data_IF_538389979488
#
_entry.id   IF_538389979488
#
_cell.length_a   1.000
_cell.length_b   1.000
_cell.length_c   1.000
_cell.angle_alpha   90.00
_cell.angle_beta   90.00
_cell.angle_gamma   90.00
#
_symmetry.space_group_name_H-M   'P 1'
#
loop_
_entity.id
_entity.type
_entity.pdbx_description
1 polymer ?
#
# COMPACT_ATOMS: atom_id res chain seq x y z
N UNK A 1 0.72 1.78 37.91
CA UNK A 1 0.32 1.62 37.14
C UNK A 1 0.46 3.41 36.49
N UNK A 2 1.13 2.75 35.21
CA UNK A 2 1.08 2.10 33.97
C UNK A 2 0.91 2.81 33.16
N UNK A 3 1.09 3.47 32.07
CA UNK A 3 0.58 4.33 31.05
C UNK A 3 -1.08 3.82 30.39
N UNK A 4 -1.69 4.79 30.86
CA UNK A 4 -2.84 5.36 30.16
C UNK A 4 -2.77 5.77 28.64
N UNK A 5 -2.49 4.68 27.33
CA UNK A 5 -2.38 5.10 26.18
C UNK A 5 -3.51 5.76 25.69
N UNK A 6 -3.41 6.78 25.13
CA UNK A 6 -4.35 7.62 24.30
C UNK A 6 -5.02 7.16 23.12
N UNK A 7 -6.28 7.07 23.43
CA UNK A 7 -7.30 6.28 22.80
C UNK A 7 -8.13 7.47 21.38
N UNK A 8 -8.54 6.30 19.87
CA UNK A 8 -9.30 7.74 19.27
C UNK A 8 -10.44 7.08 18.93
N UNK A 9 -11.24 7.47 18.88
CA UNK A 9 -12.92 7.05 19.18
C UNK A 9 -13.91 7.70 17.25
N UNK A 10 -14.11 6.72 16.61
CA UNK A 10 -14.80 6.89 15.35
C UNK A 10 -16.15 6.98 15.48
N UNK A 11 -17.30 7.69 15.86
CA UNK A 11 -18.43 7.85 16.19
C UNK A 11 -19.64 7.47 15.41
N UNK A 12 -19.18 7.86 14.00
CA UNK A 12 -20.04 7.84 12.77
C UNK A 12 -19.50 6.76 11.97
N UNK A 13 -19.39 5.35 12.50
CA UNK A 13 -18.88 4.59 11.85
C UNK A 13 -19.76 3.53 11.67
N UNK A 14 -20.90 3.41 11.44
CA UNK A 14 -22.47 2.54 11.50
C UNK A 14 -22.88 3.57 9.96
N UNK A 15 -23.11 4.78 10.11
CA UNK A 15 -23.35 5.59 9.34
C UNK A 15 -22.75 5.43 7.92
N UNK A 16 -21.33 5.59 7.87
CA UNK A 16 -20.64 5.53 6.84
C UNK A 16 -20.45 4.07 6.44
N UNK A 17 -20.82 2.67 7.17
CA UNK A 17 -20.81 0.98 6.76
C UNK A 17 -22.56 1.38 6.17
N UNK A 18 -23.70 1.70 6.74
CA UNK A 18 -25.29 2.24 6.10
C UNK A 18 -24.38 2.57 4.52
N UNK A 19 -24.02 3.71 4.22
CA UNK A 19 -23.86 4.42 3.28
C UNK A 19 -23.17 3.38 2.22
N UNK A 20 -22.14 3.06 2.59
CA UNK A 20 -21.30 1.97 1.74
C UNK A 20 -22.15 0.60 1.27
N UNK A 21 -23.37 0.44 1.78
CA UNK A 21 -24.24 -0.92 1.92
C UNK A 21 -22.59 -1.92 2.37
N UNK A 22 -22.73 -1.70 3.30
CA UNK A 22 -21.13 -2.65 3.41
C UNK A 22 -21.35 -3.07 5.53
N UNK A 23 -20.72 -4.28 5.50
CA UNK A 23 -20.68 -4.53 7.26
C UNK A 23 -20.16 -3.60 7.89
N UNK A 24 -20.25 -3.09 8.89
CA UNK A 24 -19.40 -2.27 10.24
C UNK A 24 -18.27 -2.75 10.58
N UNK A 25 -18.22 -4.09 10.93
CA UNK A 25 -17.33 -4.90 11.17
C UNK A 25 -16.36 -5.46 10.39
N UNK A 26 -16.54 -5.64 9.06
CA UNK A 26 -15.83 -5.46 7.89
C UNK A 26 -14.54 -4.15 7.83
N UNK A 27 -15.98 -2.87 7.67
CA UNK A 27 -14.69 -1.77 7.82
C UNK A 27 -13.97 -1.61 9.02
N UNK A 28 -14.14 -1.90 9.97
CA UNK A 28 -13.62 -1.69 11.58
C UNK A 28 -12.27 -2.55 11.43
N UNK A 29 -12.61 -3.86 10.61
CA UNK A 29 -11.48 -4.73 10.15
C UNK A 29 -9.93 -4.00 9.36
N UNK A 30 -10.61 -3.34 8.69
CA UNK A 30 -9.98 -3.07 7.63
C UNK A 30 -9.10 -1.43 8.19
N UNK A 31 -10.31 -0.56 8.55
CA UNK A 31 -9.46 0.34 9.78
C UNK A 31 -8.22 0.13 10.24
N UNK A 32 -8.42 -0.89 11.76
CA UNK A 32 -7.41 -1.58 12.53
C UNK A 32 -6.03 -2.10 11.47
N UNK A 33 -6.41 -2.73 9.98
CA UNK A 33 -5.48 -3.25 9.52
C UNK A 33 -4.30 -2.08 9.07
N UNK A 34 -5.21 -1.21 8.19
CA UNK A 34 -5.01 0.04 7.57
C UNK A 34 -3.95 1.11 8.05
N UNK A 35 -4.39 1.20 9.69
CA UNK A 35 -3.89 1.82 10.48
C UNK A 35 -2.93 1.10 11.44
N UNK A 36 -2.50 0.01 11.46
CA UNK A 36 -1.68 -0.74 11.95
C UNK A 36 -2.04 -1.21 13.37
N UNK A 37 -3.28 -0.51 13.66
CA UNK A 37 -3.53 -0.68 15.43
C UNK A 37 -4.89 -1.60 15.70
N UNK A 38 -5.02 -2.21 16.71
CA UNK A 38 -5.86 -3.07 17.34
C UNK A 38 -7.09 -1.67 18.23
N UNK A 39 -8.54 -2.74 17.76
CA UNK A 39 -9.52 -1.44 18.13
C UNK A 39 -10.58 -2.37 19.19
N UNK A 40 -11.69 -1.55 19.04
CA UNK A 40 -12.97 -2.49 19.61
C UNK A 40 -14.20 -1.66 19.36
N UNK A 41 -14.95 -2.79 18.48
CA UNK A 41 -16.80 -1.91 17.86
C UNK A 41 -17.60 -2.46 19.23
N UNK A 42 -18.29 -1.48 19.31
CA UNK A 42 -19.57 -1.06 20.17
C UNK A 42 -20.38 -0.47 19.58
N UNK A 43 -21.44 -1.38 19.16
CA UNK A 43 -23.06 -1.46 18.60
C UNK A 43 -22.54 -0.10 17.41
N UNK A 44 -21.95 1.03 17.54
CA UNK A 44 -21.90 1.88 16.61
C UNK A 44 -20.63 2.69 16.31
N UNK A 45 -19.92 1.99 17.42
CA UNK A 45 -18.79 2.98 17.53
C UNK A 45 -17.27 2.32 17.02
N UNK A 46 -15.98 2.79 16.61
CA UNK A 46 -14.97 1.70 16.73
C UNK A 46 -13.86 2.76 17.24
N UNK A 47 -13.08 2.07 18.52
CA UNK A 47 -12.44 2.55 19.47
C UNK A 47 -11.27 2.21 19.04
N UNK A 48 -9.27 2.67 18.58
CA UNK A 48 -8.73 2.49 18.11
C UNK A 48 -7.49 2.65 18.92
N UNK A 49 -6.62 1.95 19.51
CA UNK A 49 -5.61 2.25 20.05
C UNK A 49 -4.77 3.29 19.72
N UNK A 50 -4.35 4.65 20.02
CA UNK A 50 -3.25 5.47 19.28
C UNK A 50 -3.94 6.82 19.39
N UNK A 51 -3.28 7.88 18.93
CA UNK A 51 -3.54 9.04 18.39
C UNK A 51 -3.85 9.17 16.58
N UNK A 52 -4.64 9.22 16.46
CA UNK A 52 -4.79 9.33 15.00
C UNK A 52 -5.88 10.45 14.79
N UNK A 53 -5.66 11.02 13.48
CA UNK A 53 -6.21 12.84 12.71
C UNK A 53 -7.64 12.26 12.22
N UNK A 54 -8.32 12.86 11.61
CA UNK A 54 -9.36 12.77 11.05
C UNK A 54 -8.75 12.07 9.63
N UNK A 55 -7.97 12.93 8.96
CA UNK A 55 -6.92 12.80 7.49
C UNK A 55 -6.55 10.97 7.46
N UNK A 56 -6.08 10.51 8.70
CA UNK A 56 -5.98 9.26 9.28
C UNK A 56 -6.86 8.19 8.64
N UNK A 57 -8.08 8.67 9.09
CA UNK A 57 -9.44 7.66 8.54
C UNK A 57 -10.20 8.35 7.68
N UNK A 58 -10.17 9.16 6.85
CA UNK A 58 -10.55 9.56 5.82
C UNK A 58 -9.42 8.69 4.79
N UNK A 59 -8.47 8.57 4.96
CA UNK A 59 -7.37 7.63 3.71
C UNK A 59 -7.40 6.49 4.26
N UNK A 60 -8.10 5.88 5.42
CA UNK A 60 -8.37 4.47 5.29
C UNK A 60 -9.72 3.79 4.87
N UNK A 61 -10.62 5.17 4.85
CA UNK A 61 -11.79 4.74 4.52
C UNK A 61 -11.52 4.70 2.54
N UNK A 62 -10.89 5.85 2.60
CA UNK A 62 -10.53 5.87 0.29
C UNK A 62 -10.08 4.83 -0.01
N UNK A 63 -9.19 4.23 0.88
CA UNK A 63 -8.34 2.56 0.74
C UNK A 63 -9.70 1.31 0.73
N UNK A 64 -10.34 1.42 1.72
CA UNK A 64 -10.90 0.52 1.83
C UNK A 64 -12.27 0.64 0.92
N UNK A 65 -12.78 2.06 0.01
CA UNK A 65 -13.72 1.82 -1.06
C UNK A 65 -12.98 2.07 -2.27
N UNK A 66 -12.19 2.22 -2.11
CA UNK A 66 -11.61 1.55 -3.21
C UNK A 66 -11.49 0.36 -3.66
N UNK A 67 -11.33 -0.57 -2.79
CA UNK A 67 -10.80 -1.96 -2.76
C UNK A 67 -12.09 -2.91 -2.81
N UNK A 68 -13.22 -2.46 -1.94
CA UNK A 68 -14.44 -3.01 -1.17
C UNK A 68 -15.65 -2.72 -1.68
N UNK A 69 -15.51 -1.48 -2.39
CA UNK A 69 -16.57 -1.11 -2.91
C UNK A 69 -16.82 -0.44 -4.29
N UNK A 70 -16.11 0.61 -4.65
CA UNK A 70 -15.63 0.96 -6.15
C UNK A 70 -15.44 -0.36 -7.09
N UNK A 71 -16.54 -0.57 -7.78
CA UNK A 71 -16.14 -1.36 -9.27
C UNK A 71 -15.23 -1.11 -10.11
N UNK A 72 -14.06 -2.00 -10.07
CA UNK A 72 -13.02 -1.47 -11.14
C UNK A 72 -13.23 -1.24 -12.50
N UNK A 73 -14.14 -1.99 -13.18
CA UNK A 73 -14.70 -1.54 -14.67
C UNK A 73 -15.67 -0.58 -15.18
N UNK A 74 -16.55 -0.41 -13.96
CA UNK A 74 -17.28 1.02 -14.54
C UNK A 74 -17.26 1.82 -13.39
N UNK A 75 -16.77 2.09 -12.36
CA UNK A 75 -16.52 2.89 -10.96
C UNK A 75 -17.47 2.99 -10.49
N UNK A 76 -18.52 2.43 -10.55
CA UNK A 76 -19.76 2.68 -9.76
C UNK A 76 -19.92 1.47 -8.08
N UNK A 77 -20.20 2.36 -7.17
CA UNK A 77 -20.52 1.62 -6.42
C UNK A 77 -21.63 0.22 -5.50
N UNK A 78 -22.52 0.11 -6.94
CA UNK A 78 -23.43 -0.92 -7.18
C UNK A 78 -22.26 -2.15 -6.84
N UNK A 79 -22.10 -2.44 -5.89
CA UNK A 79 -21.50 -4.17 -5.87
C UNK A 79 -22.16 -4.27 -4.46
N UNK A 80 -21.55 -5.78 -4.36
CA UNK A 80 -22.19 -6.60 -3.15
C UNK A 80 -20.28 -7.29 -3.39
N UNK A 81 -20.01 -7.52 -1.80
CA UNK A 81 -19.22 -8.46 -1.24
C UNK A 81 -19.75 -10.18 -1.18
N UNK A 82 -18.81 -11.25 -1.60
CA UNK A 82 -19.98 -12.50 -2.08
C UNK A 82 -18.41 -13.29 -1.10
N UNK A 83 -18.74 -14.46 -0.25
CA UNK A 83 -17.57 -15.30 -0.19
C UNK A 83 -17.97 -16.18 -0.66
N UNK A 84 -16.51 -16.52 -1.96
CA UNK A 84 -16.84 -17.78 -2.72
C UNK A 84 -15.49 -18.66 -2.53
N UNK A 85 -15.32 -19.87 -2.51
CA UNK A 85 -14.23 -20.84 -1.38
C UNK A 85 -13.53 -20.38 -0.91
N UNK A 86 -13.96 -19.82 0.16
CA UNK A 86 -13.04 -18.54 0.99
C UNK A 86 -12.74 -17.64 1.01
N UNK A 87 -12.70 -17.35 -0.78
CA UNK A 87 -12.58 -16.13 -0.95
C UNK A 87 -13.45 -14.85 -0.84
N UNK A 88 -13.10 -13.74 -0.37
CA UNK A 88 -13.98 -12.82 -0.87
C UNK A 88 -14.09 -12.05 -2.10
N UNK A 89 -15.27 -11.76 -2.96
CA UNK A 89 -15.33 -11.15 -3.73
C UNK A 89 -16.02 -10.42 -3.82
N UNK A 90 -15.53 -9.75 -4.64
CA UNK A 90 -16.33 -7.95 -4.81
C UNK A 90 -17.58 -8.50 -6.45
N UNK A 91 -18.94 -8.38 -6.82
CA UNK A 91 -19.72 -8.50 -7.39
C UNK A 91 -20.57 -6.73 -7.39
N UNK A 92 -20.25 -6.69 -9.19
CA UNK A 92 -20.78 -5.09 -9.94
C UNK A 92 -22.34 -6.05 -10.17
N UNK A 93 -23.24 -4.90 -9.78
CA UNK A 93 -24.83 -5.39 -10.00
C UNK A 93 -24.97 -4.49 -11.02
N UNK A 94 -24.22 -3.13 -11.50
CA UNK A 94 -24.72 -2.45 -12.44
C UNK A 94 -23.54 -3.18 -13.95
N UNK A 95 -22.64 -3.39 -13.99
CA UNK A 95 -22.11 -4.02 -14.92
C UNK A 95 -21.79 -5.53 -15.00
N UNK A 96 -21.87 -6.33 -14.10
CA UNK A 96 -21.72 -7.39 -13.66
C UNK A 96 -20.46 -7.82 -13.41
N UNK A 97 -19.27 -7.35 -13.56
CA UNK A 97 -18.35 -7.31 -13.00
C UNK A 97 -17.97 -8.43 -12.14
N UNK A 98 -16.80 -9.15 -11.69
CA UNK A 98 -16.40 -9.92 -10.60
C UNK A 98 -15.21 -10.22 -10.43
N UNK A 99 -14.59 -10.17 -9.42
CA UNK A 99 -13.29 -10.11 -8.91
C UNK A 99 -13.04 -10.39 -7.72
N UNK A 100 -11.78 -11.09 -7.17
CA UNK A 100 -11.80 -11.30 -6.10
C UNK A 100 -11.39 -9.92 -5.26
N UNK A 101 -11.33 -9.80 -4.12
CA UNK A 101 -11.08 -8.30 -3.16
C UNK A 101 -9.69 -8.97 -2.71
N UNK A 102 -8.34 -8.03 -2.68
CA UNK A 102 -7.46 -8.16 -1.88
C UNK A 102 -7.38 -8.01 -0.75
N UNK A 103 -7.22 -9.11 -0.02
CA UNK A 103 -7.08 -8.78 1.36
C UNK A 103 -6.21 -8.57 2.10
N UNK A 104 -5.58 -7.08 2.08
CA UNK A 104 -4.11 -6.19 2.20
C UNK A 104 -3.66 -7.26 3.33
N UNK A 105 -2.85 -7.77 2.94
CA UNK A 105 -2.06 -8.66 4.17
C UNK A 105 -0.90 -7.48 4.39
N UNK A 106 -0.85 -6.44 4.99
CA UNK A 106 0.41 -5.59 5.70
C UNK A 106 1.03 -5.20 4.78
N UNK A 107 0.81 -3.87 4.35
CA UNK A 107 1.65 -2.68 3.38
C UNK A 107 2.86 -3.38 2.93
N UNK A 108 2.90 -4.32 2.02
CA UNK A 108 4.17 -4.91 1.26
C UNK A 108 3.90 -3.65 0.37
N UNK A 109 4.04 -2.29 0.41
CA UNK A 109 4.09 -1.47 -0.47
C UNK A 109 4.46 -2.27 -1.71
N UNK A 110 3.69 -2.57 -2.76
CA UNK A 110 4.07 -2.65 -4.45
C UNK A 110 3.54 -1.18 -4.36
N UNK A 111 4.93 -0.77 -4.13
CA UNK A 111 5.59 0.56 -4.99
C UNK A 111 5.45 -0.42 -6.49
N UNK A 112 5.11 0.08 -7.04
CA UNK A 112 4.71 -0.55 -8.26
C UNK A 112 5.73 0.43 -9.44
N UNK A 113 6.23 1.15 -8.56
CA UNK A 113 7.53 2.44 -9.17
C UNK A 113 8.50 2.00 -9.26
N UNK A 114 9.24 1.05 -8.63
CA UNK A 114 10.51 0.68 -8.36
C UNK A 114 11.45 -0.44 -8.67
N UNK A 115 10.96 -0.72 -9.85
CA UNK A 115 11.19 -2.24 -10.37
C UNK A 115 12.21 -1.23 -11.63
N UNK A 116 13.32 -1.46 -11.80
CA UNK A 116 14.47 -0.92 -12.72
C UNK A 116 14.78 -1.80 -13.58
N UNK A 117 13.78 -1.13 -15.18
CA UNK A 117 14.07 -1.72 -16.39
C UNK A 117 15.40 -1.38 -17.05
N UNK A 118 15.98 -2.41 -18.03
CA UNK A 118 16.61 -2.11 -18.70
C UNK A 118 16.41 -1.09 -19.87
N UNK A 119 17.25 -0.93 -19.90
CA UNK A 119 17.15 0.80 -21.04
C UNK A 119 16.80 1.79 -20.56
N UNK A 120 16.26 1.85 -19.44
CA UNK A 120 15.88 3.25 -18.22
C UNK A 120 17.11 4.13 -17.83
N UNK A 121 16.70 5.11 -17.83
CA UNK A 121 18.17 6.29 -16.78
C UNK A 121 17.15 6.43 -16.00
N UNK A 122 17.63 6.49 -14.74
CA UNK A 122 17.27 6.34 -12.94
C UNK A 122 18.51 7.40 -12.03
N UNK A 123 17.52 8.58 -11.80
CA UNK A 123 18.67 8.89 -10.96
C UNK A 123 18.73 8.54 -9.35
N UNK A 124 20.20 7.99 -9.36
CA UNK A 124 20.73 7.35 -8.08
C UNK A 124 21.73 7.63 -7.72
N UNK A 125 21.65 7.78 -5.85
CA UNK A 125 22.88 8.63 -4.80
C UNK A 125 23.42 7.31 -4.67
N UNK A 126 24.79 7.49 -4.89
CA UNK A 126 25.92 6.31 -4.87
C UNK A 126 26.05 6.31 -3.05
N UNK A 127 25.95 5.42 -2.44
CA UNK A 127 25.93 5.04 -0.87
C UNK A 127 26.96 4.29 -0.37
N UNK A 128 28.12 3.73 -1.54
CA UNK A 128 29.05 3.12 -1.11
C UNK A 128 29.96 2.70 -2.55
N UNK A 129 31.08 2.09 -2.03
CA UNK A 129 31.84 1.89 -3.57
C UNK A 129 32.27 0.02 -3.25
N UNK A 130 31.69 -0.49 -4.15
CA UNK A 130 32.33 -2.18 -4.35
C UNK A 130 33.71 -2.01 -4.89
N UNK A 131 33.55 -3.35 -4.97
CA UNK A 131 35.39 -4.55 -4.76
C UNK A 131 35.84 -4.27 -5.86
N UNK A 132 34.90 -3.86 -7.11
CA UNK A 132 36.01 -3.23 -8.40
C UNK A 132 36.02 -1.89 -8.63
N UNK A 133 35.73 -0.94 -7.62
CA UNK A 133 35.76 0.63 -8.21
C UNK A 133 34.48 1.29 -8.36
N UNK A 134 33.32 0.67 -8.90
CA UNK A 134 31.91 0.74 -9.09
C UNK A 134 31.57 1.33 -7.31
N UNK A 135 30.46 2.31 -8.31
CA UNK A 135 29.51 2.73 -6.94
C UNK A 135 28.76 2.42 -6.80
N UNK A 136 27.88 1.77 -5.44
CA UNK A 136 26.84 1.34 -5.25
C UNK A 136 25.78 2.23 -4.90
N UNK A 137 24.74 1.80 -5.66
CA UNK A 137 23.28 2.64 -5.52
C UNK A 137 22.49 1.62 -4.82
N UNK A 138 20.98 1.96 -3.89
CA UNK A 138 19.84 0.92 -3.73
C UNK A 138 18.67 1.67 -4.46
N UNK A 139 18.38 1.11 -4.95
CA UNK A 139 16.32 1.69 -5.51
C UNK A 139 15.64 0.27 -5.43
N UNK A 140 14.58 0.80 -4.34
CA UNK A 140 13.50 -0.55 -3.78
C UNK A 140 14.10 -1.76 -3.73
N UNK A 141 14.14 -2.86 -4.20
CA UNK A 141 14.72 -4.03 -3.98
C UNK A 141 15.81 -4.43 -4.79
N UNK A 142 16.47 -3.49 -5.77
CA UNK A 142 17.77 -3.54 -6.44
C UNK A 142 19.34 -2.72 -5.82
N UNK A 143 19.95 -3.73 -5.92
CA UNK A 143 21.08 -2.98 -6.16
C UNK A 143 21.68 -2.51 -7.33
N UNK A 144 22.06 -1.28 -7.60
CA UNK A 144 22.66 -0.97 -8.52
C UNK A 144 24.14 -0.88 -9.01
N UNK A 145 24.87 -1.10 -9.78
CA UNK A 145 26.36 -1.13 -9.75
C UNK A 145 26.49 0.11 -10.37
N UNK A 146 27.11 1.16 -10.87
CA UNK A 146 27.50 2.62 -11.29
C UNK A 146 28.80 2.76 -11.86
N UNK A 147 29.07 1.85 -12.78
CA UNK A 147 30.55 2.14 -13.34
C UNK A 147 31.50 3.48 -13.20
N UNK A 148 32.21 3.64 -12.62
CA UNK A 148 32.75 4.73 -12.23
C UNK A 148 32.55 5.87 -11.47
N UNK A 149 31.27 5.86 -10.51
CA UNK A 149 31.08 6.88 -9.93
C UNK A 149 31.24 6.53 -8.34
N UNK A 150 31.32 7.55 -8.02
CA UNK A 150 32.37 7.67 -6.29
C UNK A 150 30.79 8.00 -5.65
N UNK A 151 31.13 7.33 -3.75
CA UNK A 151 30.78 7.38 -2.37
C UNK A 151 30.25 9.04 -2.36
N UNK A 152 29.05 8.96 -2.25
CA UNK A 152 28.22 10.45 -2.16
C UNK A 152 27.98 10.96 -3.25
N UNK A 153 27.89 11.05 -4.61
CA UNK A 153 27.84 11.27 -5.92
C UNK A 153 26.17 11.26 -6.24
N UNK A 154 25.59 12.14 -6.28
CA UNK A 154 23.84 11.87 -7.14
C UNK A 154 24.19 11.64 -8.48
N UNK A 155 24.61 10.53 -9.35
CA UNK A 155 24.41 10.39 -11.14
C UNK A 155 22.92 10.25 -11.63
N UNK A 156 22.84 10.45 -13.10
CA UNK A 156 21.92 9.82 -13.80
C UNK A 156 22.54 8.40 -14.57
N UNK A 157 21.75 7.44 -13.56
CA UNK A 157 22.63 6.00 -14.63
C UNK A 157 21.78 4.91 -15.09
N UNK A 158 22.01 4.69 -16.10
CA UNK A 158 21.33 3.88 -17.56
C UNK A 158 21.71 2.86 -16.85
N UNK A 159 20.51 2.03 -16.75
CA UNK A 159 20.38 0.56 -16.49
C UNK A 159 20.14 -0.14 -17.81
N UNK A 160 21.63 -1.01 -17.88
CA UNK A 160 22.27 -1.73 -18.99
C UNK A 160 21.55 -2.97 -19.31
N UNK A 161 22.00 -3.53 -17.88
CA UNK A 161 21.18 -5.04 -17.49
C UNK A 161 20.60 -5.71 -16.16
N UNK A 162 19.60 -6.76 -15.91
CA UNK A 162 19.54 -6.67 -14.64
C UNK A 162 19.68 -8.13 -14.82
N UNK A 163 19.96 -8.84 -13.11
CA UNK A 163 20.39 -9.84 -12.79
C UNK A 163 19.58 -10.39 -11.31
N UNK A 164 18.61 -10.91 -11.45
CA UNK A 164 17.66 -11.19 -9.90
C UNK A 164 17.13 -9.56 -9.12
N UNK A 165 18.26 -9.21 -8.28
CA UNK A 165 17.93 -8.08 -7.75
C UNK A 165 19.31 -7.02 -7.88
N UNK A 166 19.97 -7.79 -8.54
CA UNK A 166 21.09 -6.66 -9.07
C UNK A 166 20.55 -5.60 -10.44
N UNK A 167 21.34 -4.76 -10.34
CA UNK A 167 21.32 -4.12 -12.05
C UNK A 167 22.81 -3.63 -12.38
N UNK A 168 22.99 -3.20 -13.51
CA UNK A 168 24.25 -2.25 -13.95
C UNK A 168 24.09 -1.56 -14.70
N UNK A 169 24.73 -0.62 -14.70
CA UNK A 169 24.27 1.01 -15.14
C UNK A 169 25.62 1.45 -15.15
N UNK A 170 25.38 2.57 -16.30
CA UNK A 170 26.55 3.95 -16.57
C UNK A 170 25.74 5.09 -16.14
N UNK A 171 26.98 6.06 -15.67
CA UNK A 171 26.66 7.35 -15.77
C UNK A 171 26.12 8.04 -17.13
N UNK A 172 25.23 9.03 -17.13
CA UNK A 172 24.70 9.65 -18.35
C UNK A 172 25.30 11.25 -18.43
#
# INVERSE_FOLDING_TARGET
GETDGAFTRLTNLSDIADTLDRDVEDIHRTIQATLGTNGQLTESRGRYNGSFTVADFESAIDEYVAEYVTCSECGLPDTRLVTEDGVDMLRCEACGAFRPVEKSPNTTQHHTQETVEEGKTYEVEITGTGRKGDGVAERGNYTIFVSGAQEGETVQALIERTSGTLAFARPV
#
